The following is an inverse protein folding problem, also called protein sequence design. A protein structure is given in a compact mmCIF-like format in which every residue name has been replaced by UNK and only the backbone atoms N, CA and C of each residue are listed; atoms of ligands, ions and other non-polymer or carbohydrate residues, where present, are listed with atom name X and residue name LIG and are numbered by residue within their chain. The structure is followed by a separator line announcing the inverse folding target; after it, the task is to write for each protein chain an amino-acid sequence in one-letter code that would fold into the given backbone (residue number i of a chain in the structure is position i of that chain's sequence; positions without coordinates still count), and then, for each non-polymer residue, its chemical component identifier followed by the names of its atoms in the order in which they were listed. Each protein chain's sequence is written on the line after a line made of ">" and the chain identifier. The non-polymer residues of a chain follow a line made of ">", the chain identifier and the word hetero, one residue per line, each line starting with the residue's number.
data_IF_627116780033
#
_entry.id   IF_627116780033
#
_cell.length_a   1.000
_cell.length_b   1.000
_cell.length_c   1.000
_cell.angle_alpha   90.00
_cell.angle_beta   90.00
_cell.angle_gamma   90.00
#
_symmetry.space_group_name_H-M   'P 1'
#
loop_
_entity.id
_entity.type
_entity.pdbx_description
1 polymer ?
#
# COMPACT_ATOMS: atom_id res chain seq x y z
N UNK A 1 14.56 -18.85 -8.86
CA UNK A 1 13.78 -18.68 -7.61
C UNK A 1 12.36 -17.71 -8.03
N UNK A 2 11.34 -18.26 -8.98
CA UNK A 2 10.09 -16.61 -9.09
C UNK A 2 9.89 -16.32 -7.51
N UNK A 3 9.94 -15.03 -7.33
CA UNK A 3 9.23 -14.39 -6.05
C UNK A 3 8.02 -13.83 -6.46
N UNK A 4 7.26 -14.57 -7.86
CA UNK A 4 5.91 -14.09 -7.89
C UNK A 4 4.94 -15.45 -8.14
N UNK A 5 5.57 -16.36 -7.64
CA UNK A 5 4.54 -17.52 -8.65
C UNK A 5 4.31 -18.57 -6.96
N UNK A 6 3.77 -18.62 -6.73
CA UNK A 6 2.91 -19.52 -5.62
C UNK A 6 1.87 -20.54 -6.41
N UNK A 7 2.99 -21.67 -6.09
CA UNK A 7 2.30 -23.21 -6.71
C UNK A 7 0.76 -23.12 -7.56
N UNK A 8 1.02 -22.33 -9.03
CA UNK A 8 -0.33 -22.13 -9.67
C UNK A 8 -1.82 -21.09 -9.34
N UNK A 9 -0.97 -20.26 -8.45
CA UNK A 9 -2.23 -19.33 -7.59
C UNK A 9 -1.04 -17.73 -8.40
N UNK A 10 -1.94 -16.88 -8.77
CA UNK A 10 -1.54 -15.12 -8.88
C UNK A 10 -0.95 -14.28 -7.50
N UNK A 11 0.33 -14.19 -7.63
CA UNK A 11 0.74 -13.42 -6.61
C UNK A 11 -0.33 -12.09 -6.24
N UNK A 12 -1.00 -11.68 -5.58
CA UNK A 12 -1.74 -10.57 -4.96
C UNK A 12 -1.12 -9.16 -4.19
N UNK A 13 -0.97 -8.27 -4.55
CA UNK A 13 -0.39 -7.10 -4.28
C UNK A 13 -2.09 -5.96 -4.09
N UNK A 14 -2.00 -5.90 -2.96
CA UNK A 14 -3.24 -4.88 -2.46
C UNK A 14 -2.98 -4.15 -1.45
N UNK A 15 -3.78 -3.01 -1.04
CA UNK A 15 -3.79 -2.33 -0.07
C UNK A 15 -4.02 -0.08 -0.74
N UNK A 16 -4.42 0.24 -0.30
CA UNK A 16 -4.96 1.84 -0.81
C UNK A 16 -4.30 1.80 -1.83
N UNK A 17 -5.09 3.38 -2.42
CA UNK A 17 -4.71 4.21 -3.83
C UNK A 17 -3.38 5.19 -3.09
N UNK A 18 -3.74 5.94 -2.10
CA UNK A 18 -2.66 6.12 -1.01
C UNK A 18 -2.59 5.91 0.35
N UNK A 19 -1.13 6.46 0.72
CA UNK A 19 -1.62 6.35 2.51
C UNK A 19 -1.63 8.04 2.53
N UNK A 20 -2.99 7.83 3.03
CA UNK A 20 -3.49 9.46 3.33
C UNK A 20 -3.35 9.34 4.79
N UNK A 21 -3.41 8.43 5.64
CA UNK A 21 -3.26 8.94 7.27
C UNK A 21 -2.37 7.55 7.81
N UNK A 22 -2.02 7.42 9.34
CA UNK A 22 -1.49 6.58 9.55
C UNK A 22 -2.31 5.53 9.93
N UNK A 23 -3.22 6.03 10.39
CA UNK A 23 -4.87 5.12 10.93
C UNK A 23 -5.19 4.27 9.49
N UNK A 24 -5.64 5.25 8.91
CA UNK A 24 -6.25 4.65 7.26
C UNK A 24 -5.25 3.18 6.92
N UNK A 25 -3.70 3.28 6.58
CA UNK A 25 -2.97 2.57 6.19
C UNK A 25 -2.66 1.32 7.29
N UNK A 26 -2.43 1.46 9.02
CA UNK A 26 -2.59 0.25 9.52
C UNK A 26 -3.97 -0.29 9.91
N UNK A 27 -5.09 -0.03 9.60
CA UNK A 27 -6.77 -0.69 9.26
C UNK A 27 -6.74 -0.97 8.36
N UNK A 28 -6.32 -0.65 7.05
CA UNK A 28 -6.06 -1.47 5.53
C UNK A 28 -5.19 -2.59 5.70
N UNK A 29 -3.82 -2.71 6.45
CA UNK A 29 -3.10 -3.75 6.58
C UNK A 29 -3.48 -4.38 7.44
N UNK A 30 -4.50 -4.14 7.99
CA UNK A 30 -4.88 -5.26 9.46
C UNK A 30 -6.15 -5.69 9.27
N UNK A 31 -7.36 -5.20 8.30
CA UNK A 31 -8.41 -5.32 6.78
C UNK A 31 -7.80 -6.91 6.32
N UNK A 32 -6.74 -6.88 5.59
CA UNK A 32 -6.13 -7.74 4.60
C UNK A 32 -5.29 -8.66 5.50
N UNK A 33 -5.01 -8.84 7.09
CA UNK A 33 -4.28 -9.68 7.60
C UNK A 33 -5.50 -10.99 7.18
N UNK A 34 -4.60 -12.21 6.81
CA UNK A 34 -5.63 -13.41 6.77
C UNK A 34 -6.39 -13.57 5.88
N UNK A 35 -5.70 -12.60 4.41
CA UNK A 35 -6.53 -12.27 3.41
C UNK A 35 -5.40 -13.51 2.00
N UNK A 36 -5.63 -14.07 1.39
CA UNK A 36 -5.12 -14.11 0.28
C UNK A 36 -3.95 -12.90 -0.73
N UNK A 37 -3.29 -11.88 0.43
CA UNK A 37 -2.45 -10.74 -0.47
C UNK A 37 -1.32 -11.33 0.17
N UNK A 38 -0.03 -11.20 -0.60
CA UNK A 38 1.08 -11.81 -0.45
C UNK A 38 1.93 -10.08 -0.43
N UNK A 39 1.65 -9.10 -0.78
CA UNK A 39 1.84 -7.87 -0.64
C UNK A 39 1.13 -6.63 -0.51
N UNK A 40 1.73 -5.69 0.59
CA UNK A 40 0.88 -4.45 0.97
C UNK A 40 1.48 -3.27 -0.60
N UNK A 41 0.37 -2.53 -0.47
CA UNK A 41 0.90 -2.05 -1.28
C UNK A 41 0.24 -0.14 -0.65
N UNK A 42 0.83 1.37 -0.92
CA UNK A 42 -0.05 2.46 -0.88
C UNK A 42 0.82 3.61 -1.52
N UNK A 43 -0.03 4.46 -2.07
CA UNK A 43 0.91 5.87 -2.80
C UNK A 43 1.42 6.46 -2.17
N UNK A 44 2.56 6.60 -2.05
CA UNK A 44 2.99 7.63 -0.82
C UNK A 44 3.19 9.23 -1.57
N UNK A 45 3.71 9.09 -3.03
CA UNK A 45 3.55 10.25 -3.75
C UNK A 45 2.70 9.75 -4.96
N UNK A 46 2.04 11.11 -5.54
CA UNK A 46 0.61 11.05 -6.31
C UNK A 46 1.03 12.22 -7.65
N UNK A 47 1.51 11.90 -8.32
CA UNK A 47 1.33 13.12 -9.35
C UNK A 47 0.25 13.13 -9.85
N UNK A 48 -0.12 14.58 -9.40
CA UNK A 48 -1.46 15.58 -9.74
C UNK A 48 -1.47 15.94 -11.42
N UNK A 49 -2.59 15.65 -11.98
CA UNK A 49 -2.81 16.17 -13.12
C UNK A 49 -3.46 17.72 -12.86
N UNK A 50 -4.09 18.01 -11.51
CA UNK A 50 -4.89 18.83 -11.32
C UNK A 50 -3.67 19.93 -9.98
N UNK A 51 -3.29 20.78 -9.85
CA UNK A 51 -2.61 21.29 -9.03
C UNK A 51 -3.47 22.02 -7.66
N UNK A 52 -2.74 21.67 -6.21
CA UNK A 52 -3.75 21.75 -5.04
C UNK A 52 -4.52 20.75 -4.83
N UNK A 53 -4.25 19.56 -5.61
CA UNK A 53 -5.32 18.15 -5.24
C UNK A 53 -3.87 17.34 -4.10
N UNK A 54 -4.14 16.91 -3.34
CA UNK A 54 -3.71 16.05 -2.66
C UNK A 54 -2.53 14.95 -3.06
N UNK A 55 -1.30 15.36 -2.96
CA UNK A 55 0.13 14.96 -3.45
C UNK A 55 0.49 13.64 -2.95
N UNK A 56 0.06 13.45 -1.55
CA UNK A 56 0.70 11.98 -0.95
C UNK A 56 1.29 12.93 0.47
N UNK A 57 1.40 11.55 1.26
CA UNK A 57 2.02 12.10 2.72
C UNK A 57 3.79 12.20 2.38
N UNK A 58 4.40 12.00 1.55
CA UNK A 58 5.33 11.92 1.31
C UNK A 58 6.28 11.19 2.18
N UNK A 59 7.57 11.68 2.69
CA UNK A 59 8.19 10.83 3.34
C UNK A 59 7.56 10.32 5.00
N UNK A 60 6.94 10.79 5.61
CA UNK A 60 5.64 10.37 6.40
C UNK A 60 5.38 9.14 6.37
N UNK A 61 4.69 9.12 5.50
CA UNK A 61 4.24 7.84 4.85
C UNK A 61 4.72 6.38 4.77
N UNK A 62 6.32 7.24 4.17
CA UNK A 62 7.05 5.73 4.60
C UNK A 62 7.50 5.37 5.66
N UNK A 63 7.54 6.31 6.45
CA UNK A 63 7.89 5.76 7.93
C UNK A 63 6.85 5.00 8.62
N UNK A 64 5.86 5.47 8.24
CA UNK A 64 4.74 4.28 8.39
C UNK A 64 4.55 2.73 7.52
N UNK A 65 4.83 2.67 6.10
CA UNK A 65 4.93 1.18 5.38
C UNK A 65 5.87 0.76 6.27
N UNK A 66 7.59 1.39 6.39
CA UNK A 66 8.62 0.18 7.45
C UNK A 66 7.88 0.02 8.89
N UNK A 67 6.59 0.26 9.56
CA UNK A 67 6.16 -0.22 10.59
C UNK A 67 4.41 -1.19 10.60
N UNK A 68 4.31 -1.63 9.32
CA UNK A 68 3.54 -2.69 8.84
C UNK A 68 4.16 -3.89 9.19
#
# INVERSE_FOLDING_TARGET
>A
MSFFTQKGKPFLVAGPCSAESKEQVFATAAALQGMPVHLFRAGVWKPRTRPGSFEGMGEEALAWLKEL
#
